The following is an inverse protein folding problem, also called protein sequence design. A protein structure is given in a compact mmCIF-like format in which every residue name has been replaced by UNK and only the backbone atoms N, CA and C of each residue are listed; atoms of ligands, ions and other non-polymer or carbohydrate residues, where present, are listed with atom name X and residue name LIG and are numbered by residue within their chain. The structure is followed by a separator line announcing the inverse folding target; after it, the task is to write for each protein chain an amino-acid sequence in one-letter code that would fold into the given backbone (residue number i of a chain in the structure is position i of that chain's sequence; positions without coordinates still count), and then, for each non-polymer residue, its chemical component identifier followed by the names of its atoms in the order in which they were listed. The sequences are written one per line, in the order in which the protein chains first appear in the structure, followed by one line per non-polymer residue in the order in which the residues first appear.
data_IF_705955461129
#
_entry.id   IF_705955461129
#
_cell.length_a   1.000
_cell.length_b   1.000
_cell.length_c   1.000
_cell.angle_alpha   90.00
_cell.angle_beta   90.00
_cell.angle_gamma   90.00
#
_symmetry.space_group_name_H-M   'P 1'
#
loop_
_entity.id
_entity.type
_entity.pdbx_description
1 polymer ?
#
# COMPACT_ATOMS: atom_id res chain seq x y z
N UNK A 1 -30.11 -56.39 -24.88
CA UNK A 1 -29.41 -55.68 -23.81
C UNK A 1 -27.65 -55.62 -24.17
N UNK A 2 -27.67 -54.26 -23.91
CA UNK A 2 -26.13 -53.70 -24.05
C UNK A 2 -25.33 -53.70 -25.49
N UNK A 3 -25.56 -52.00 -25.64
CA UNK A 3 -24.72 -51.22 -26.96
C UNK A 3 -23.07 -51.44 -27.06
N UNK A 4 -22.24 -51.08 -28.05
CA UNK A 4 -21.26 -50.47 -27.98
C UNK A 4 -21.33 -49.91 -29.51
N UNK A 5 -20.78 -48.27 -28.99
CA UNK A 5 -20.40 -47.60 -29.18
C UNK A 5 -19.94 -47.07 -30.77
N UNK A 6 -20.22 -45.49 -31.70
CA UNK A 6 -20.12 -45.11 -32.51
C UNK A 6 -19.33 -43.75 -32.18
N UNK A 7 -17.89 -43.78 -32.29
CA UNK A 7 -17.22 -42.52 -31.79
C UNK A 7 -17.32 -41.42 -33.08
N UNK A 8 -17.24 -40.28 -32.22
CA UNK A 8 -17.14 -39.04 -33.20
C UNK A 8 -16.42 -38.58 -34.24
N UNK A 9 -17.09 -37.97 -35.69
CA UNK A 9 -15.96 -36.68 -36.31
C UNK A 9 -16.50 -35.46 -36.04
N UNK A 10 -15.92 -34.26 -35.68
CA UNK A 10 -16.01 -33.11 -36.33
C UNK A 10 -15.42 -32.65 -37.83
N UNK A 11 -15.86 -31.52 -38.39
CA UNK A 11 -15.03 -30.40 -38.38
C UNK A 11 -15.98 -29.10 -38.30
N UNK A 12 -15.15 -28.12 -37.69
CA UNK A 12 -15.57 -26.57 -38.02
C UNK A 12 -14.88 -26.08 -39.51
N UNK A 13 -14.59 -24.45 -39.63
CA UNK A 13 -14.64 -23.86 -38.48
C UNK A 13 -14.96 -22.12 -39.38
N UNK A 14 -14.65 -21.04 -38.69
CA UNK A 14 -14.37 -19.50 -38.98
C UNK A 14 -15.44 -18.58 -39.32
N UNK A 15 -15.65 -18.07 -37.92
CA UNK A 15 -14.85 -16.47 -37.57
C UNK A 15 -15.32 -15.57 -38.75
N UNK A 16 -16.28 -14.52 -38.33
CA UNK A 16 -15.31 -12.99 -38.49
C UNK A 16 -16.03 -12.14 -37.40
N UNK A 17 -15.17 -11.41 -36.74
CA UNK A 17 -15.69 -9.98 -35.72
C UNK A 17 -15.84 -8.50 -36.30
N UNK A 18 -16.42 -8.00 -35.97
CA UNK A 18 -15.74 -6.50 -35.68
C UNK A 18 -17.44 -5.34 -35.11
N UNK A 19 -18.11 -5.50 -33.99
CA UNK A 19 -18.93 -4.76 -33.47
C UNK A 19 -17.83 -2.91 -33.06
N UNK A 20 -18.32 -2.11 -34.03
CA UNK A 20 -17.43 -1.00 -33.57
C UNK A 20 -18.76 -0.13 -33.11
N UNK A 21 -18.16 0.50 -32.36
CA UNK A 21 -18.58 1.47 -31.85
C UNK A 21 -19.41 2.88 -32.40
N UNK A 22 -20.75 3.54 -32.07
CA UNK A 22 -21.17 4.71 -31.79
C UNK A 22 -22.44 4.79 -30.94
N UNK A 23 -22.73 5.45 -29.80
CA UNK A 23 -22.26 7.35 -29.69
C UNK A 23 -23.34 7.53 -28.88
N UNK A 24 -22.94 8.25 -27.46
CA UNK A 24 -24.02 8.56 -26.37
C UNK A 24 -23.42 8.63 -25.29
N UNK A 25 -22.33 10.20 -25.50
CA UNK A 25 -22.34 10.64 -24.02
C UNK A 25 -22.72 12.19 -24.17
N UNK A 26 -24.20 12.26 -23.62
CA UNK A 26 -25.03 13.54 -22.93
C UNK A 26 -23.81 14.02 -21.66
N UNK A 27 -22.48 15.18 -22.57
CA UNK A 27 -22.42 15.89 -21.55
C UNK A 27 -23.49 16.36 -19.96
N UNK A 28 -23.50 15.99 -19.35
CA UNK A 28 -24.00 16.15 -18.06
C UNK A 28 -23.23 17.31 -16.83
N UNK A 29 -22.95 18.58 -17.13
CA UNK A 29 -21.77 18.76 -15.95
C UNK A 29 -22.26 18.84 -15.04
N UNK A 30 -21.25 18.48 -13.64
CA UNK A 30 -21.60 19.07 -12.42
C UNK A 30 -22.18 19.64 -11.88
N UNK A 31 -23.33 20.04 -11.02
CA UNK A 31 -23.67 21.30 -10.61
C UNK A 31 -23.01 21.60 -9.89
N UNK A 32 -22.70 22.93 -9.91
CA UNK A 32 -22.12 23.72 -8.63
C UNK A 32 -22.71 23.71 -7.33
N UNK A 33 -22.02 22.92 -6.00
CA UNK A 33 -22.93 22.93 -4.90
C UNK A 33 -22.20 24.10 -3.89
N UNK A 34 -22.55 24.94 -3.82
CA UNK A 34 -22.82 25.89 -2.52
C UNK A 34 -21.76 25.49 -1.29
N UNK A 35 -20.75 25.82 -1.09
CA UNK A 35 -19.84 26.33 -0.27
C UNK A 35 -20.82 26.52 1.02
N UNK A 36 -21.95 26.60 1.82
CA UNK A 36 -21.91 26.70 3.07
C UNK A 36 -21.59 26.08 4.21
N UNK A 37 -20.37 26.06 5.24
CA UNK A 37 -20.47 26.94 6.07
C UNK A 37 -21.24 25.85 7.25
N UNK A 38 -20.27 25.23 7.89
CA UNK A 38 -20.70 24.27 8.74
C UNK A 38 -19.37 23.77 9.57
N UNK A 39 -18.27 25.04 10.59
CA UNK A 39 -17.37 24.85 11.17
C UNK A 39 -17.98 24.40 12.49
N UNK A 40 -17.69 23.14 12.64
CA UNK A 40 -18.05 22.26 14.11
C UNK A 40 -17.01 22.40 14.64
N UNK A 41 -16.14 23.10 14.68
CA UNK A 41 -14.95 23.10 15.16
C UNK A 41 -15.01 24.00 16.60
N UNK A 42 -15.80 23.98 17.65
CA UNK A 42 -15.66 24.50 18.86
C UNK A 42 -16.74 23.82 19.49
N UNK A 43 -16.83 22.81 21.02
CA UNK A 43 -17.62 22.94 22.00
C UNK A 43 -16.95 21.63 22.92
N UNK A 44 -15.77 21.12 23.36
CA UNK A 44 -15.40 19.85 24.33
C UNK A 44 -14.55 20.64 24.69
N UNK A 45 -14.03 21.88 25.32
CA UNK A 45 -13.33 22.85 26.30
C UNK A 45 -13.98 23.70 27.42
N UNK A 46 -15.13 23.05 27.28
CA UNK A 46 -16.24 23.91 28.53
C UNK A 46 -16.78 22.77 29.39
N UNK A 47 -16.46 21.80 29.49
CA UNK A 47 -17.02 20.86 30.89
C UNK A 47 -15.78 20.39 31.59
N UNK A 48 -14.68 20.28 31.44
CA UNK A 48 -13.41 20.70 32.53
C UNK A 48 -12.88 21.96 33.46
N UNK A 49 -14.05 22.92 32.84
CA UNK A 49 -13.65 23.87 34.09
C UNK A 49 -14.93 23.86 35.02
N UNK A 50 -15.99 23.09 35.30
CA UNK A 50 -16.88 23.08 36.38
C UNK A 50 -15.88 21.88 37.63
N UNK A 51 -15.78 20.97 37.40
CA UNK A 51 -15.11 20.26 37.99
C UNK A 51 -13.99 20.52 38.62
N UNK A 52 -13.07 21.34 37.97
CA UNK A 52 -12.08 22.30 38.34
C UNK A 52 -12.52 23.67 39.25
N UNK A 53 -13.54 24.24 38.77
CA UNK A 53 -14.48 25.49 39.74
C UNK A 53 -14.64 25.09 41.49
N UNK A 54 -15.55 23.86 41.46
CA UNK A 54 -16.16 22.96 42.28
C UNK A 54 -14.76 22.45 43.37
N UNK A 55 -13.57 21.97 43.16
CA UNK A 55 -12.47 21.82 43.94
C UNK A 55 -11.78 23.54 44.50
N UNK A 56 -11.81 24.94 43.43
CA UNK A 56 -10.96 25.62 43.89
C UNK A 56 -12.08 26.36 44.66
N UNK A 57 -13.60 26.35 45.09
CA UNK A 57 -14.52 27.24 46.40
C UNK A 57 -14.12 26.86 47.63
N UNK A 58 -12.69 25.80 47.76
CA UNK A 58 -12.52 25.54 49.21
C UNK A 58 -10.63 25.51 49.48
N UNK A 59 -10.12 26.42 48.60
CA UNK A 59 -8.96 25.93 48.89
C UNK A 59 -8.93 27.81 49.85
N UNK A 60 -8.07 27.46 51.20
CA UNK A 60 -7.83 28.32 52.14
C UNK A 60 -6.37 29.12 51.13
N UNK A 61 -6.60 30.10 50.43
CA UNK A 61 -5.79 31.35 49.84
C UNK A 61 -5.17 31.91 50.27
N UNK A 62 -5.34 32.05 52.03
CA UNK A 62 -4.19 32.93 53.07
C UNK A 62 -3.75 32.28 53.61
N UNK A 63 -3.54 30.52 53.30
CA UNK A 63 -2.45 29.63 54.20
C UNK A 63 -1.17 30.15 54.14
N UNK A 64 -0.47 30.04 55.14
CA UNK A 64 1.20 30.63 54.91
C UNK A 64 1.76 29.19 54.45
N UNK A 65 3.09 29.18 54.13
CA UNK A 65 3.96 28.07 53.78
C UNK A 65 3.32 26.75 54.80
N UNK A 66 3.95 26.88 55.98
CA UNK A 66 3.89 25.99 56.87
C UNK A 66 2.18 24.62 56.87
N UNK A 67 1.06 25.97 56.76
CA UNK A 67 0.01 25.70 56.42
C UNK A 67 -0.46 24.92 55.60
N UNK A 68 -0.11 25.30 54.36
CA UNK A 68 -0.37 24.62 53.18
C UNK A 68 0.48 22.99 53.18
N UNK A 69 1.82 22.78 53.77
CA UNK A 69 2.35 21.94 53.90
C UNK A 69 1.80 20.70 54.73
N UNK A 70 1.00 20.77 55.74
CA UNK A 70 0.48 20.27 56.98
C UNK A 70 -0.93 19.92 55.90
N UNK A 71 -1.85 20.97 55.79
CA UNK A 71 -3.18 20.33 54.41
C UNK A 71 -2.43 19.34 53.78
N UNK A 72 -1.17 19.33 52.54
CA UNK A 72 -1.15 18.10 51.66
C UNK A 72 -0.98 17.22 52.57
N UNK A 73 -0.23 17.14 53.68
CA UNK A 73 0.20 15.70 54.50
C UNK A 73 -0.94 15.24 54.99
N UNK A 74 -1.78 15.90 55.68
CA UNK A 74 -3.23 15.12 56.04
C UNK A 74 -4.03 14.64 54.72
N UNK A 75 -4.16 15.43 53.74
CA UNK A 75 -4.50 14.94 52.86
C UNK A 75 -3.90 13.06 52.15
N UNK A 76 -2.86 13.35 52.41
CA UNK A 76 -1.93 12.72 51.72
C UNK A 76 -1.96 11.09 52.75
N UNK A 77 -1.95 11.51 54.18
CA UNK A 77 -2.23 10.28 55.30
C UNK A 77 -3.94 9.63 54.90
N UNK A 78 -4.33 10.74 54.65
CA UNK A 78 -6.12 10.07 54.50
C UNK A 78 -6.06 9.39 53.22
N UNK A 79 -5.27 9.43 51.66
CA UNK A 79 -5.32 8.61 50.65
C UNK A 79 -4.60 7.78 50.93
N UNK A 80 -3.67 7.03 52.11
CA UNK A 80 -2.78 6.00 52.37
C UNK A 80 -4.07 5.11 53.34
N UNK A 81 -4.60 5.69 53.77
CA UNK A 81 -5.67 4.93 54.31
C UNK A 81 -5.15 5.05 55.92
N UNK A 82 -4.19 5.93 56.37
CA UNK A 82 -3.85 6.13 57.72
C UNK A 82 -4.61 7.10 58.41
N UNK A 83 -4.97 7.01 60.05
CA UNK A 83 -5.38 8.09 60.56
C UNK A 83 -4.83 9.52 60.07
N UNK A 84 -5.39 10.73 60.12
CA UNK A 84 -4.82 11.77 59.92
C UNK A 84 -5.30 12.80 61.54
N UNK A 85 -4.08 12.14 62.13
CA UNK A 85 -4.29 12.86 64.13
C UNK A 85 -2.78 14.25 63.50
N UNK A 86 -3.04 15.08 64.72
CA UNK A 86 -1.90 16.47 64.62
C UNK A 86 -0.55 15.77 64.70
N UNK A 87 -0.49 14.82 65.11
CA UNK A 87 0.90 13.86 65.49
C UNK A 87 1.56 13.39 64.34
N UNK A 88 1.06 12.20 63.20
CA UNK A 88 1.13 12.20 62.20
C UNK A 88 1.06 13.18 60.74
N UNK A 89 0.05 14.12 61.28
CA UNK A 89 0.69 15.70 60.04
C UNK A 89 1.78 16.13 60.42
N UNK A 90 2.17 16.23 61.72
CA UNK A 90 3.53 16.82 61.82
C UNK A 90 4.41 15.87 61.78
N UNK A 91 4.68 14.86 61.65
CA UNK A 91 5.76 14.06 61.50
C UNK A 91 6.04 13.89 60.18
N UNK A 92 4.78 13.98 59.10
CA UNK A 92 5.11 13.73 57.78
C UNK A 92 5.22 15.43 57.13
N UNK A 93 4.28 16.89 57.55
CA UNK A 93 5.20 17.86 57.14
C UNK A 93 6.05 18.58 57.75
N UNK A 94 6.79 18.52 58.80
CA UNK A 94 7.84 18.94 59.31
C UNK A 94 7.48 20.42 60.38
N UNK A 95 6.15 19.92 60.68
CA UNK A 95 5.75 21.53 60.57
C UNK A 95 5.62 22.05 62.50
N UNK A 96 5.12 23.36 63.23
CA UNK A 96 4.94 23.05 64.25
C UNK A 96 3.58 22.47 64.74
N UNK A 97 3.57 21.76 66.09
CA UNK A 97 2.57 21.48 66.76
C UNK A 97 1.36 21.93 66.38
N UNK A 98 1.06 23.47 66.05
CA UNK A 98 -0.45 24.32 66.53
C UNK A 98 -1.01 24.09 64.99
N UNK A 99 -0.13 23.98 63.97
CA UNK A 99 0.10 23.94 62.19
C UNK A 99 -0.93 22.82 61.89
N UNK A 100 -0.31 21.56 62.23
CA UNK A 100 -0.60 20.58 62.77
C UNK A 100 -2.00 19.70 62.91
N UNK A 101 -2.13 20.70 64.09
CA UNK A 101 -3.14 20.25 64.47
C UNK A 101 -4.61 21.07 64.24
N UNK A 102 -4.31 22.03 63.82
CA UNK A 102 -5.23 22.94 62.91
C UNK A 102 -5.58 22.62 61.40
N UNK A 103 -4.48 21.62 60.95
CA UNK A 103 -4.96 21.01 59.59
C UNK A 103 -5.53 19.90 59.99
N UNK A 104 -5.10 18.69 60.53
CA UNK A 104 -5.86 17.59 61.31
C UNK A 104 -7.52 17.83 61.77
N UNK A 105 -7.34 19.09 62.33
CA UNK A 105 -8.76 18.88 62.70
C UNK A 105 -9.95 19.49 61.92
N UNK A 106 -9.71 20.63 60.66
CA UNK A 106 -10.15 21.15 59.65
C UNK A 106 -10.14 20.07 58.51
N UNK A 107 -9.27 19.02 58.36
CA UNK A 107 -9.40 17.50 57.79
C UNK A 107 -10.69 17.07 58.07
N UNK A 108 -10.59 16.37 59.13
CA UNK A 108 -11.53 15.50 59.99
C UNK A 108 -12.92 16.02 60.19
N UNK A 109 -12.96 17.32 60.13
CA UNK A 109 -14.30 18.19 60.39
C UNK A 109 -14.73 18.09 58.96
N UNK A 110 -14.08 18.18 58.09
CA UNK A 110 -14.46 18.12 56.57
C UNK A 110 -14.98 16.55 55.76
N UNK A 111 -14.18 15.71 57.02
CA UNK A 111 -14.49 14.17 56.63
C UNK A 111 -15.48 14.46 57.64
N UNK A 112 -15.94 14.47 58.63
CA UNK A 112 -17.45 14.34 59.01
C UNK A 112 -18.47 14.72 58.49
N UNK A 113 -18.16 15.91 57.54
CA UNK A 113 -19.33 16.70 57.38
C UNK A 113 -19.98 16.13 56.33
N UNK A 114 -18.89 15.74 55.25
CA UNK A 114 -19.09 14.46 54.22
C UNK A 114 -19.57 13.17 54.95
N UNK A 115 -19.73 12.64 55.93
CA UNK A 115 -20.20 11.65 56.35
C UNK A 115 -21.58 11.71 56.82
N UNK A 116 -22.06 12.99 56.83
CA UNK A 116 -23.23 13.59 57.24
C UNK A 116 -24.25 14.21 55.49
N UNK A 117 -23.53 14.14 54.87
CA UNK A 117 -24.38 14.26 53.59
C UNK A 117 -25.37 12.78 53.16
N UNK A 118 -26.44 13.59 53.34
CA UNK A 118 -27.71 12.28 52.93
C UNK A 118 -28.03 11.27 51.82
N UNK A 119 -27.95 10.22 51.73
CA UNK A 119 -28.45 9.71 50.79
C UNK A 119 -29.34 10.14 49.79
N UNK A 120 -28.59 9.95 48.50
CA UNK A 120 -29.53 10.44 47.00
C UNK A 120 -31.19 10.13 47.25
N UNK A 121 -31.86 10.41 46.87
CA UNK A 121 -33.40 10.22 46.52
C UNK A 121 -33.05 8.94 45.89
N UNK A 122 -34.16 7.67 45.74
CA UNK A 122 -33.99 7.09 45.40
C UNK A 122 -34.80 7.06 43.95
N UNK A 123 -35.61 8.22 43.56
CA UNK A 123 -35.86 9.28 42.86
C UNK A 123 -35.03 9.49 41.75
N UNK A 124 -33.38 10.37 42.17
CA UNK A 124 -32.57 10.94 42.24
C UNK A 124 -31.50 9.86 41.02
N UNK A 125 -31.34 9.05 41.75
CA UNK A 125 -30.57 7.41 41.79
C UNK A 125 -31.09 6.76 40.54
N UNK A 126 -32.43 6.74 40.61
CA UNK A 126 -33.16 5.83 39.05
C UNK A 126 -32.75 6.72 38.20
N UNK A 127 -32.89 8.29 37.99
CA UNK A 127 -32.63 9.27 36.79
C UNK A 127 -31.50 9.21 36.64
N UNK A 128 -30.55 9.24 37.34
CA UNK A 128 -28.99 9.00 36.84
C UNK A 128 -28.89 7.29 36.11
N UNK A 129 -28.85 6.74 36.73
CA UNK A 129 -29.09 5.18 36.29
C UNK A 129 -29.52 5.03 34.73
N UNK A 130 -30.98 5.53 35.12
CA UNK A 130 -31.94 5.10 33.36
C UNK A 130 -30.54 6.55 32.31
N UNK A 131 -30.28 7.73 32.33
CA UNK A 131 -29.75 8.57 31.61
C UNK A 131 -28.16 8.03 31.49
N UNK A 132 -27.52 7.13 32.51
CA UNK A 132 -26.45 6.48 32.41
C UNK A 132 -26.42 5.12 31.56
N UNK A 133 -27.58 4.39 31.43
CA UNK A 133 -27.78 3.45 30.48
C UNK A 133 -28.44 3.74 29.49
N UNK A 134 -29.00 4.41 28.76
CA UNK A 134 -29.17 5.18 27.87
C UNK A 134 -28.16 5.64 26.95
N UNK A 135 -27.16 6.58 27.62
CA UNK A 135 -26.31 7.03 27.16
C UNK A 135 -25.38 5.92 26.92
N UNK A 136 -25.23 5.15 27.32
CA UNK A 136 -24.14 4.06 28.05
C UNK A 136 -24.54 2.72 26.05
N UNK A 137 -25.96 2.99 26.22
CA UNK A 137 -26.25 1.82 25.20
C UNK A 137 -26.12 2.83 23.60
N UNK A 138 -26.41 3.98 23.41
CA UNK A 138 -26.16 4.54 22.38
C UNK A 138 -25.08 4.46 21.78
N UNK A 139 -24.44 5.31 23.16
CA UNK A 139 -22.81 5.03 22.43
C UNK A 139 -21.94 3.42 22.31
N UNK A 140 -21.99 2.84 22.75
CA UNK A 140 -22.05 1.17 21.95
C UNK A 140 -22.62 0.95 21.28
N UNK A 141 -23.95 1.61 20.49
CA UNK A 141 -24.27 0.99 18.96
C UNK A 141 -23.89 1.77 18.54
N UNK A 142 -23.35 3.42 18.59
CA UNK A 142 -22.45 4.09 17.79
C UNK A 142 -20.69 3.28 17.34
N UNK A 143 -20.09 3.00 18.68
CA UNK A 143 -19.41 1.67 17.88
C UNK A 143 -19.24 0.46 17.27
N UNK A 144 -20.26 0.08 17.67
CA UNK A 144 -20.80 -1.02 17.33
C UNK A 144 -20.38 -1.30 15.31
N UNK A 145 -21.50 0.15 15.36
CA UNK A 145 -21.64 0.57 13.74
C UNK A 145 -20.00 0.84 13.20
N UNK A 146 -19.30 1.96 13.64
CA UNK A 146 -18.10 2.36 13.32
C UNK A 146 -17.11 1.54 13.03
N UNK A 147 -17.05 0.20 13.67
CA UNK A 147 -16.55 -1.16 13.93
C UNK A 147 -16.56 -1.69 12.78
N UNK A 148 -18.06 -2.07 12.60
CA UNK A 148 -18.42 -2.86 11.43
C UNK A 148 -18.03 -2.14 10.12
N UNK A 149 -18.53 -0.63 10.15
CA UNK A 149 -17.86 0.01 9.20
C UNK A 149 -16.00 -0.06 8.52
N UNK A 150 -15.72 0.54 9.38
CA UNK A 150 -14.03 0.21 9.40
C UNK A 150 -13.56 -1.79 9.07
N UNK A 151 -14.53 -2.26 9.54
CA UNK A 151 -14.22 -3.82 8.79
C UNK A 151 -14.51 -3.95 7.92
N UNK A 152 -15.62 -3.43 7.49
CA UNK A 152 -15.75 -3.78 6.15
C UNK A 152 -15.05 -2.98 4.85
N UNK A 153 -14.28 -1.93 5.32
CA UNK A 153 -13.41 -0.76 4.44
C UNK A 153 -12.20 -1.94 4.57
N UNK A 154 -11.92 -2.31 5.71
CA UNK A 154 -10.49 -3.23 5.62
C UNK A 154 -10.75 -4.55 4.85
N UNK A 155 -11.79 -5.31 4.72
CA UNK A 155 -12.01 -5.99 3.70
C UNK A 155 -12.29 -6.06 2.47
N UNK A 156 -12.68 -5.01 2.24
CA UNK A 156 -12.27 -4.08 0.69
C UNK A 156 -10.77 -4.08 0.45
N UNK A 157 -10.20 -3.54 1.03
CA UNK A 157 -8.74 -2.69 0.86
C UNK A 157 -7.82 -4.34 0.62
N UNK A 158 -8.32 -5.15 1.72
CA UNK A 158 -7.32 -6.32 1.75
C UNK A 158 -7.62 -7.32 0.29
N UNK A 159 -8.98 -7.39 0.04
CA UNK A 159 -9.92 -7.77 -1.35
C UNK A 159 -8.88 -6.93 -2.98
N UNK A 160 -8.63 -5.76 -2.42
CA UNK A 160 -7.81 -5.41 -3.68
C UNK A 160 -6.14 -5.52 -3.61
N UNK A 161 -5.75 -5.61 -2.73
CA UNK A 161 -4.37 -6.12 -2.11
C UNK A 161 -4.39 -7.23 -3.03
N UNK A 162 -4.64 -8.20 -2.58
CA UNK A 162 -4.96 -9.91 -3.17
C UNK A 162 -4.86 -9.56 -4.89
N UNK A 163 -6.41 -8.99 -5.25
CA UNK A 163 -6.12 -8.61 -6.67
C UNK A 163 -5.52 -8.04 -7.58
N UNK A 164 -4.67 -6.91 -6.91
CA UNK A 164 -3.39 -6.21 -7.30
C UNK A 164 -2.04 -6.88 -7.28
N UNK A 165 -1.63 -7.73 -6.30
CA UNK A 165 -0.54 -8.96 -6.02
C UNK A 165 -0.92 -9.98 -7.17
N UNK A 166 -1.91 -10.98 -7.49
CA UNK A 166 -1.97 -11.50 -8.68
C UNK A 166 -1.88 -10.91 -9.70
N UNK A 167 -2.39 -9.37 -10.22
CA UNK A 167 -2.20 -8.77 -11.58
C UNK A 167 -0.69 -8.42 -11.36
N UNK A 168 -0.18 -8.45 -10.66
CA UNK A 168 1.25 -8.17 -10.93
C UNK A 168 2.23 -9.26 -11.21
N UNK A 169 1.48 -10.57 -10.09
CA UNK A 169 2.23 -11.71 -10.40
C UNK A 169 2.24 -12.10 -11.82
N UNK A 170 1.32 -12.24 -12.48
CA UNK A 170 0.36 -12.50 -13.64
C UNK A 170 1.36 -11.88 -14.79
N UNK A 171 1.51 -10.12 -14.30
CA UNK A 171 2.08 -9.55 -15.48
C UNK A 171 3.82 -9.46 -15.48
N UNK A 172 4.37 -9.91 -14.42
CA UNK A 172 5.68 -9.91 -13.93
C UNK A 172 5.90 -11.65 -15.04
N UNK A 173 5.18 -12.66 -14.64
CA UNK A 173 4.66 -13.64 -15.43
C UNK A 173 5.04 -13.44 -16.88
N UNK A 174 4.39 -12.58 -17.65
CA UNK A 174 4.16 -12.10 -18.90
C UNK A 174 5.20 -11.56 -19.66
N UNK A 175 6.09 -10.19 -18.72
CA UNK A 175 7.20 -10.16 -19.27
C UNK A 175 8.17 -11.07 -19.22
N UNK A 176 8.65 -11.88 -18.02
CA UNK A 176 9.86 -13.20 -18.42
C UNK A 176 9.01 -14.23 -19.72
N UNK A 177 8.24 -13.96 -19.91
CA UNK A 177 7.21 -14.86 -21.36
C UNK A 177 8.18 -14.17 -22.18
N UNK A 178 7.85 -13.21 -22.63
CA UNK A 178 8.15 -11.92 -23.67
C UNK A 178 9.68 -11.88 -23.83
N UNK A 179 10.49 -12.06 -22.55
CA UNK A 179 12.12 -11.88 -22.13
C UNK A 179 12.42 -13.00 -23.00
N UNK A 180 11.97 -14.20 -22.83
CA UNK A 180 12.23 -15.43 -23.04
C UNK A 180 12.13 -15.62 -24.76
N UNK A 181 10.72 -14.89 -25.31
CA UNK A 181 10.49 -15.26 -26.55
C UNK A 181 11.36 -14.05 -27.07
N UNK A 182 11.90 -12.86 -26.62
CA UNK A 182 12.78 -12.25 -27.29
C UNK A 182 14.56 -12.50 -27.68
N UNK A 183 14.50 -13.46 -26.38
CA UNK A 183 16.34 -13.89 -26.20
C UNK A 183 16.28 -15.14 -27.64
N UNK A 184 15.24 -15.86 -27.46
CA UNK A 184 15.30 -16.85 -28.40
C UNK A 184 15.35 -16.51 -30.14
N UNK A 185 14.15 -15.30 -30.31
CA UNK A 185 14.21 -14.62 -31.78
C UNK A 185 15.55 -14.05 -32.14
N UNK A 186 16.53 -13.22 -31.13
CA UNK A 186 17.58 -12.76 -31.50
C UNK A 186 18.33 -14.07 -32.09
N UNK A 187 18.29 -14.86 -31.17
CA UNK A 187 19.25 -16.11 -31.05
C UNK A 187 19.10 -16.69 -32.64
N UNK A 188 17.98 -17.26 -33.08
CA UNK A 188 17.15 -17.68 -34.42
C UNK A 188 18.14 -16.74 -35.42
N UNK A 189 17.45 -15.27 -35.27
CA UNK A 189 17.90 -14.29 -36.28
C UNK A 189 19.69 -14.22 -36.19
N UNK A 190 20.63 -14.32 -35.33
CA UNK A 190 21.44 -14.47 -35.81
C UNK A 190 22.52 -15.80 -36.43
N UNK A 191 21.64 -17.08 -35.79
CA UNK A 191 22.26 -18.13 -36.20
C UNK A 191 21.72 -18.14 -38.04
N UNK A 192 20.44 -17.51 -38.26
CA UNK A 192 20.18 -17.13 -39.39
C UNK A 192 21.21 -16.22 -40.34
N UNK A 193 21.35 -15.29 -39.97
CA UNK A 193 22.08 -14.48 -40.36
C UNK A 193 23.54 -15.13 -40.78
N UNK A 194 23.96 -15.71 -40.04
CA UNK A 194 25.41 -16.67 -39.59
C UNK A 194 25.48 -17.46 -41.05
N UNK A 195 24.52 -18.48 -41.25
CA UNK A 195 24.13 -19.42 -41.80
C UNK A 195 23.98 -18.79 -43.38
N UNK A 196 23.45 -17.47 -43.78
CA UNK A 196 23.06 -17.13 -45.23
C UNK A 196 24.68 -16.46 -45.53
N UNK A 197 25.50 -15.74 -44.41
CA UNK A 197 26.46 -15.20 -44.55
C UNK A 197 27.37 -16.42 -45.23
N UNK A 198 27.70 -17.62 -44.50
CA UNK A 198 28.25 -18.33 -44.78
C UNK A 198 27.93 -19.31 -46.31
N UNK A 199 26.56 -19.32 -46.49
CA UNK A 199 26.33 -20.22 -48.18
C UNK A 199 26.70 -18.70 -48.92
N UNK A 200 26.63 -17.26 -49.03
CA UNK A 200 27.06 -16.18 -49.87
C UNK A 200 28.33 -16.27 -49.94
N UNK A 201 29.44 -16.67 -49.09
CA UNK A 201 30.64 -16.97 -49.04
C UNK A 201 31.13 -18.28 -49.60
N UNK A 202 30.10 -19.18 -49.45
CA UNK A 202 30.74 -20.45 -50.46
C UNK A 202 30.35 -20.43 -51.66
N UNK A 203 29.40 -19.45 -52.03
CA UNK A 203 28.75 -19.01 -53.33
C UNK A 203 30.33 -18.59 -54.18
N UNK A 204 30.43 -16.94 -53.55
CA UNK A 204 31.51 -16.62 -53.75
C UNK A 204 32.29 -17.30 -54.14
N UNK A 205 33.11 -17.57 -53.27
CA UNK A 205 34.43 -18.82 -53.84
C UNK A 205 34.40 -19.40 -54.56
N UNK A 206 33.10 -20.83 -54.86
CA UNK A 206 32.95 -21.37 -55.83
C UNK A 206 32.75 -20.57 -57.32
N UNK A 207 32.01 -19.18 -57.49
CA UNK A 207 32.26 -19.01 -58.60
C UNK A 207 33.96 -17.84 -59.04
N UNK A 208 34.99 -17.69 -57.92
CA UNK A 208 35.98 -17.41 -58.00
C UNK A 208 36.52 -18.73 -58.59
N UNK A 209 36.53 -20.00 -58.09
CA UNK A 209 37.25 -20.62 -58.45
C UNK A 209 36.72 -21.01 -59.82
N UNK A 210 35.59 -21.00 -60.11
CA UNK A 210 35.04 -20.75 -61.62
C UNK A 210 35.70 -20.10 -62.75
N UNK A 211 36.00 -18.96 -62.70
CA UNK A 211 36.11 -18.04 -62.88
C UNK A 211 37.75 -18.24 -62.98
N UNK A 212 38.60 -18.53 -62.21
CA UNK A 212 40.24 -19.18 -62.35
C UNK A 212 40.15 -19.93 -63.50
N UNK A 213 39.46 -21.36 -63.07
CA UNK A 213 39.60 -22.01 -63.85
C UNK A 213 39.04 -21.87 -65.59
N UNK A 214 38.03 -20.51 -66.05
CA UNK A 214 38.05 -20.58 -66.86
C UNK A 214 39.15 -19.60 -67.58
N UNK A 215 39.66 -18.72 -66.76
CA UNK A 215 40.72 -17.95 -67.43
C UNK A 215 42.21 -18.67 -67.65
N UNK A 216 42.65 -19.61 -66.71
CA UNK A 216 43.72 -20.79 -67.36
C UNK A 216 43.26 -21.22 -68.17
N UNK A 217 42.03 -21.53 -68.70
CA UNK A 217 41.78 -22.62 -69.70
C UNK A 217 41.77 -21.47 -71.01
N UNK A 218 41.19 -20.39 -70.73
CA UNK A 218 41.65 -19.26 -72.23
C UNK A 218 42.98 -19.20 -72.40
N UNK A 219 43.86 -19.10 -71.56
CA UNK A 219 45.61 -19.04 -71.38
C UNK A 219 45.98 -19.94 -72.14
N UNK A 220 45.10 -21.34 -72.17
CA UNK A 220 45.65 -22.46 -72.82
C UNK A 220 45.81 -22.59 -74.24
N UNK A 221 44.45 -22.38 -74.14
CA UNK A 221 43.63 -22.22 -75.59
C UNK A 221 44.22 -20.88 -76.80
N UNK A 222 44.56 -20.05 -76.28
CA UNK A 222 45.21 -18.53 -76.88
C UNK A 222 46.84 -19.26 -77.08
N UNK A 223 47.49 -19.79 -75.88
CA UNK A 223 48.91 -20.56 -76.28
C UNK A 223 48.82 -21.10 -77.52
N UNK A 224 47.93 -22.76 -77.32
CA UNK A 224 47.70 -23.29 -78.66
C UNK A 224 47.48 -22.59 -79.70
N UNK A 225 46.57 -21.44 -79.83
CA UNK A 225 46.10 -20.88 -81.15
C UNK A 225 47.47 -20.26 -81.65
N UNK A 226 48.29 -19.43 -80.75
CA UNK A 226 49.49 -19.03 -81.18
C UNK A 226 50.60 -20.30 -81.58
N UNK A 227 50.87 -20.86 -81.31
CA UNK A 227 51.58 -22.24 -81.35
C UNK A 227 51.23 -22.74 -83.06
N UNK A 228 49.63 -22.65 -83.15
CA UNK A 228 49.57 -23.24 -84.29
C UNK A 228 49.16 -21.81 -85.61
N UNK A 229 49.03 -21.08 -85.20
CA UNK A 229 49.18 -19.88 -86.35
C UNK A 229 50.68 -19.64 -86.65
N UNK A 230 51.87 -19.67 -85.81
CA UNK A 230 52.95 -19.81 -86.14
C UNK A 230 53.82 -21.03 -86.64
N UNK A 231 52.86 -22.72 -86.71
CA UNK A 231 53.36 -23.67 -87.05
C UNK A 231 52.73 -23.26 -88.72
N UNK A 232 51.25 -22.79 -88.84
CA UNK A 232 51.10 -22.25 -90.54
C UNK A 232 51.85 -20.92 -91.25
N UNK A 233 51.88 -20.42 -90.35
CA UNK A 233 53.13 -19.45 -91.19
C UNK A 233 54.31 -19.98 -92.09
N UNK A 234 54.97 -21.08 -90.89
CA UNK A 234 56.61 -22.04 -91.11
C UNK A 234 56.05 -22.76 -91.85
N UNK A 235 54.94 -23.25 -92.52
CA UNK A 235 53.95 -24.07 -93.97
C UNK A 235 53.80 -23.45 -95.11
N UNK A 236 53.83 -22.01 -94.69
CA UNK A 236 53.75 -21.52 -95.97
C UNK A 236 54.56 -21.40 -96.68
N UNK A 237 54.47 -21.78 -98.40
CA UNK A 237 55.70 -21.90 -99.24
C UNK A 237 55.62 -20.16 -99.98
N UNK A 238 57.06 -19.94 -99.51
CA UNK A 238 57.55 -18.43 -100.33
C UNK A 238 56.37 -18.09 -101.30
N UNK A 239 55.96 -16.79 -101.53
CA UNK A 239 55.05 -16.43 -102.97
C UNK A 239 55.80 -16.62 -104.05
N UNK A 240 55.35 -17.17 -105.07
CA UNK A 240 56.11 -17.57 -106.18
C UNK A 240 55.72 -16.02 -106.80
N UNK A 241 56.55 -15.25 -106.86
CA UNK A 241 56.83 -13.99 -107.90
C UNK A 241 57.51 -14.60 -108.66
#
# INVERSE_FOLDING_TARGET
MNPQHIRCRRPGPRAHSLEAARGGRIRSGPPARSRLGFSIGSSISCRYSLLALLSRMSTPESASAPERRAAVAAEALAAEGLPVTSRAVRARAGVSMAVATEAATTWNEREAAQAHIPEAPESVTARFSGIWREAYSAARDLFASERETLTGRLRVVEEDNRSLTADLTTSDGRVAELEAELERVRTDAEQAAASAAAAHAAELSAERSRGDRAEGALGAVTTERDRLLRQIEAARPPAAG
#
